data_IF_533454455390
#
_entry.id   IF_533454455390
#
_cell.length_a   1.000
_cell.length_b   1.000
_cell.length_c   1.000
_cell.angle_alpha   90.00
_cell.angle_beta   90.00
_cell.angle_gamma   90.00
#
_symmetry.space_group_name_H-M   'P 1'
#
loop_
_entity.id
_entity.type
_entity.pdbx_description
1 polymer ?
#
# COMPACT_ATOMS: atom_id res chain seq x y z
N UNK A 1 -14.75 7.05 15.99
CA UNK A 1 -14.34 5.99 14.69
C UNK A 1 -14.11 7.02 13.44
N UNK A 2 -13.56 6.85 12.54
CA UNK A 2 -13.33 7.05 11.31
C UNK A 2 -14.49 6.37 10.31
N UNK A 3 -15.87 7.08 9.88
CA UNK A 3 -16.65 6.42 8.71
C UNK A 3 -16.12 7.23 7.46
N UNK A 4 -16.18 5.52 6.51
CA UNK A 4 -15.77 5.39 5.86
C UNK A 4 -16.95 5.22 4.39
N UNK A 5 -18.45 5.46 5.07
CA UNK A 5 -19.27 4.65 4.56
C UNK A 5 -19.52 5.18 2.84
N UNK A 6 -19.90 4.32 1.92
CA UNK A 6 -20.09 4.48 0.48
C UNK A 6 -18.75 5.48 0.08
N UNK A 7 -17.48 5.33 0.45
CA UNK A 7 -16.33 5.20 -0.02
C UNK A 7 -15.71 4.12 -0.57
N UNK A 8 -15.16 4.47 -2.01
CA UNK A 8 -14.51 2.82 -2.44
C UNK A 8 -12.97 3.04 -2.41
N UNK A 9 -12.54 1.94 -1.87
CA UNK A 9 -10.51 1.49 -1.49
C UNK A 9 -10.28 0.70 -2.22
N UNK A 10 -9.02 1.19 -2.89
CA UNK A 10 -8.19 -0.12 -3.71
C UNK A 10 -7.04 -0.68 -2.66
N UNK A 11 -6.54 -1.57 -2.06
CA UNK A 11 -5.88 -1.60 -1.30
C UNK A 11 -4.75 -2.78 -2.45
N UNK A 12 -3.41 -2.47 -2.65
CA UNK A 12 -2.86 -2.96 -3.29
C UNK A 12 -1.95 -4.51 -2.27
N UNK A 13 -0.98 -5.38 -2.74
CA UNK A 13 -0.66 -6.31 -1.88
C UNK A 13 -1.68 -6.95 -0.40
N UNK A 14 -2.91 -6.82 -0.69
CA UNK A 14 -4.34 -7.11 0.19
C UNK A 14 -4.15 -8.40 0.78
N UNK A 15 -3.58 -9.72 0.24
CA UNK A 15 -3.34 -11.15 0.68
C UNK A 15 -2.86 -11.44 1.91
N UNK A 16 -1.80 -10.43 2.27
CA UNK A 16 -0.96 -10.65 3.67
C UNK A 16 -0.55 -9.41 4.10
N UNK A 17 -0.70 -9.73 5.52
CA UNK A 17 0.51 -8.34 6.66
C UNK A 17 -0.68 -7.45 6.42
N UNK A 18 0.30 -6.19 6.33
CA UNK A 18 -0.24 -4.88 6.42
C UNK A 18 -1.42 -4.76 5.56
N UNK A 19 -1.15 -5.10 4.24
CA UNK A 19 -2.32 -4.61 3.40
C UNK A 19 -3.60 -5.40 3.64
N UNK A 20 -3.81 -6.84 3.94
CA UNK A 20 -4.69 -7.60 4.52
C UNK A 20 -5.24 -7.17 5.66
N UNK A 21 -5.01 -6.89 6.73
CA UNK A 21 -4.92 -5.91 8.00
C UNK A 21 -6.00 -4.34 7.56
N UNK A 22 -5.20 -3.72 6.76
CA UNK A 22 -5.49 -2.67 6.14
C UNK A 22 -7.17 -2.93 5.31
N UNK A 23 -7.31 -3.64 4.45
CA UNK A 23 -8.08 -3.68 3.94
C UNK A 23 -9.49 -4.35 5.01
N UNK A 24 -9.61 -5.33 5.97
CA UNK A 24 -10.77 -5.53 6.59
C UNK A 24 -10.80 -4.25 7.56
N UNK A 25 -9.75 -3.78 8.20
CA UNK A 25 -10.12 -2.21 8.98
C UNK A 25 -10.80 -0.89 7.87
N UNK A 26 -10.45 -1.15 6.93
CA UNK A 26 -11.17 0.56 6.29
C UNK A 26 -12.86 -0.72 5.69
N UNK A 27 -12.82 -1.85 5.44
CA UNK A 27 -14.16 -2.31 5.26
C UNK A 27 -15.09 -2.30 7.00
N UNK A 28 -14.23 -2.53 7.85
CA UNK A 28 -15.13 -2.10 9.08
C UNK A 28 -15.43 -0.42 9.23
N UNK A 29 -15.08 0.17 8.78
CA UNK A 29 -14.82 1.59 8.41
C UNK A 29 -15.94 1.48 7.62
N UNK A 30 -16.97 0.97 7.32
CA UNK A 30 -18.16 1.19 5.85
C UNK A 30 -17.38 1.21 4.46
N UNK A 31 -16.26 1.59 4.44
CA UNK A 31 -15.65 1.12 3.18
C UNK A 31 -16.01 0.00 2.20
N UNK A 32 -16.52 0.21 0.95
CA UNK A 32 -16.36 -0.92 -0.19
C UNK A 32 -14.64 -1.21 -0.29
N UNK A 33 -13.86 -2.12 -0.43
CA UNK A 33 -12.77 -2.57 -0.64
C UNK A 33 -12.22 -3.43 -1.68
N UNK A 34 -11.66 -2.99 -2.58
CA UNK A 34 -11.13 -3.45 -3.77
C UNK A 34 -9.94 -4.30 -3.40
N UNK A 35 -9.47 -5.46 -3.27
CA UNK A 35 -8.87 -6.17 -2.98
C UNK A 35 -7.29 -7.15 -4.21
N UNK A 36 -6.22 -6.24 -4.27
CA UNK A 36 -5.70 -6.52 -5.54
C UNK A 36 -4.50 -7.16 -4.65
N UNK A 37 -4.03 -8.61 -5.22
CA UNK A 37 -3.08 -9.08 -5.30
C UNK A 37 -2.68 -10.44 -6.07
N UNK A 38 -1.54 -11.24 -6.35
CA UNK A 38 -1.24 -12.46 -7.24
C UNK A 38 -2.24 -13.72 -6.96
N UNK A 39 -1.91 -13.90 -5.75
CA UNK A 39 -2.69 -15.18 -4.93
C UNK A 39 -4.37 -15.03 -4.64
N UNK A 40 -4.97 -15.17 -5.80
CA UNK A 40 -6.32 -15.08 -5.43
C UNK A 40 -7.03 -15.83 -4.39
N UNK A 41 -6.28 -17.01 -4.18
CA UNK A 41 -6.89 -18.02 -2.46
C UNK A 41 -6.79 -17.06 -1.45
N UNK A 42 -5.76 -16.13 -1.26
CA UNK A 42 -5.66 -15.47 0.13
C UNK A 42 -6.43 -14.33 -0.41
N UNK A 43 -6.68 -13.86 -1.30
CA UNK A 43 -7.81 -12.51 -1.42
C UNK A 43 -8.87 -13.31 -0.86
N UNK A 44 -9.51 -14.18 -1.33
CA UNK A 44 -10.92 -14.84 -0.88
C UNK A 44 -11.01 -14.86 0.49
N UNK A 45 -9.94 -15.72 1.53
CA UNK A 45 -9.86 -15.62 2.52
C UNK A 45 -9.66 -14.28 3.31
N UNK A 46 -9.22 -13.01 2.90
CA UNK A 46 -9.52 -11.92 3.09
C UNK A 46 -10.68 -11.10 2.91
N UNK A 47 -11.30 -11.64 1.84
CA UNK A 47 -12.74 -11.02 1.52
C UNK A 47 -13.74 -11.71 2.23
N UNK A 48 -14.09 -13.10 2.66
CA UNK A 48 -13.68 -14.14 3.69
C UNK A 48 -14.24 -13.31 5.17
N UNK A 49 -13.18 -12.86 5.34
CA UNK A 49 -12.85 -12.27 6.86
C UNK A 49 -13.67 -11.06 6.60
N UNK A 50 -13.80 -10.23 5.43
CA UNK A 50 -14.71 -8.78 5.64
C UNK A 50 -15.88 -9.06 5.85
N UNK A 51 -16.85 -10.51 4.47
CA UNK A 51 -18.16 -10.33 4.25
C UNK A 51 -18.57 -10.99 6.67
N UNK A 52 -17.64 -11.90 7.29
CA UNK A 52 -17.82 -11.92 8.17
C UNK A 52 -18.02 -10.90 9.48
N UNK A 53 -17.51 -9.64 9.36
CA UNK A 53 -17.32 -8.68 9.83
C UNK A 53 -18.45 -7.78 9.21
N UNK A 54 -19.20 -8.13 8.39
CA UNK A 54 -20.54 -7.01 7.83
C UNK A 54 -20.12 -6.25 6.66
N UNK A 55 -18.93 -6.06 5.96
CA UNK A 55 -18.49 -5.50 5.46
C UNK A 55 -18.10 -5.89 3.90
N UNK A 56 -18.14 -5.05 3.33
CA UNK A 56 -18.32 -5.82 1.68
C UNK A 56 -16.70 -5.38 0.99
N UNK A 57 -16.14 -6.32 -0.08
CA UNK A 57 -15.47 -6.51 -1.05
C UNK A 57 -15.21 -7.09 -2.16
N UNK A 58 -14.05 -6.97 -3.22
CA UNK A 58 -14.44 -7.50 -4.92
C UNK A 58 -12.86 -7.71 -4.41
N UNK A 59 -12.62 -8.89 -4.77
CA UNK A 59 -11.00 -9.75 -5.59
C UNK A 59 -11.17 -9.54 -6.85
N UNK A 60 -9.43 -8.82 -7.08
CA UNK A 60 -8.81 -7.98 -8.20
C UNK A 60 -7.87 -8.81 -8.65
N UNK A 61 -7.47 -10.31 -8.53
CA UNK A 61 -6.57 -10.80 -8.80
C UNK A 61 -5.60 -10.28 -9.63
N UNK A 62 -4.34 -9.59 -9.28
CA UNK A 62 -3.45 -9.08 -10.52
C UNK A 62 -2.29 -9.22 -10.04
N UNK A 63 -1.33 -9.28 -10.88
CA UNK A 63 0.76 -9.23 -10.97
C UNK A 63 0.67 -7.43 -11.55
N UNK A 64 1.00 -6.70 -10.54
CA UNK A 64 1.05 -5.22 -10.41
C UNK A 64 2.74 -4.75 -11.51
N UNK A 65 3.66 -5.75 -11.76
CA UNK A 65 4.09 -5.76 -12.59
C UNK A 65 3.17 -5.61 -14.35
N UNK A 66 2.12 -6.33 -14.02
CA UNK A 66 1.52 -6.39 -15.61
C UNK A 66 0.53 -4.82 -15.72
N UNK A 67 1.47 -4.10 -16.02
CA UNK A 67 0.80 -3.11 -16.80
C UNK A 67 -0.93 -2.58 -17.89
N UNK A 68 -0.66 -3.46 -18.56
CA UNK A 68 -1.82 -3.84 -19.21
C UNK A 68 -3.21 -4.25 -17.87
N UNK A 69 -3.01 -5.09 -17.04
CA UNK A 69 -3.81 -5.13 -15.33
C UNK A 69 -4.07 -4.46 -15.19
N UNK A 70 -3.18 -3.78 -14.56
CA UNK A 70 -3.53 -2.18 -14.38
C UNK A 70 -4.49 -1.04 -14.86
N UNK A 71 -4.58 -1.39 -15.89
CA UNK A 71 -5.96 -0.49 -16.94
C UNK A 71 -7.07 -0.85 -16.96
N UNK A 72 -6.97 -2.29 -17.03
CA UNK A 72 -7.95 -3.37 -16.98
C UNK A 72 -8.88 -2.87 -16.00
N UNK A 73 -8.18 -3.10 -14.42
CA UNK A 73 -8.57 -2.98 -13.41
C UNK A 73 -8.94 -1.48 -12.88
N UNK A 74 -8.47 -0.50 -13.72
CA UNK A 74 -8.99 0.98 -13.46
C UNK A 74 -10.33 1.48 -13.92
N UNK A 75 -9.94 0.82 -15.27
CA UNK A 75 -11.45 0.96 -16.44
C UNK A 75 -12.80 0.07 -15.81
N UNK A 76 -12.43 -0.64 -14.99
CA UNK A 76 -13.26 -2.06 -14.37
C UNK A 76 -14.00 -0.85 -12.86
N UNK A 77 -13.05 -0.53 -12.35
CA UNK A 77 -13.65 0.79 -11.15
C UNK A 77 -14.41 1.77 -11.87
N UNK A 78 -13.65 2.51 -13.06
CA UNK A 78 -14.52 3.50 -14.28
C UNK A 78 -15.70 3.38 -14.26
N UNK A 79 -16.03 2.25 -14.62
CA UNK A 79 -17.80 1.50 -15.22
C UNK A 79 -18.47 0.99 -14.37
N UNK A 80 -18.35 1.03 -12.71
CA UNK A 80 -18.41 0.72 -12.02
C UNK A 80 -18.96 1.64 -10.88
N UNK A 81 -18.16 2.26 -10.51
CA UNK A 81 -18.28 3.37 -9.11
C UNK A 81 -17.38 4.87 -9.69
N UNK A 82 -17.01 5.02 -11.10
CA UNK A 82 -16.89 6.50 -11.87
C UNK A 82 -15.97 6.97 -10.46
N UNK A 83 -15.36 6.66 -9.64
CA UNK A 83 -14.67 7.10 -8.98
C UNK A 83 -13.46 6.25 -7.83
N UNK A 84 -12.72 6.71 -7.48
CA UNK A 84 -11.98 5.99 -6.15
C UNK A 84 -11.58 7.10 -5.02
N UNK A 85 -12.06 6.62 -3.92
CA UNK A 85 -11.57 7.40 -2.80
C UNK A 85 -10.55 7.62 -1.82
N UNK A 86 -9.97 6.11 -1.95
CA UNK A 86 -8.86 5.71 -1.47
C UNK A 86 -7.55 4.67 -2.09
N UNK A 87 -6.82 4.76 -2.06
CA UNK A 87 -5.47 3.77 -2.57
C UNK A 87 -4.48 3.94 -1.36
N UNK A 88 -4.23 2.57 -1.11
CA UNK A 88 -3.60 2.14 -0.09
C UNK A 88 -2.61 1.05 -0.66
N UNK A 89 -1.40 1.87 -0.91
CA UNK A 89 -0.35 1.08 -1.60
C UNK A 89 0.61 0.52 -0.61
N UNK A 90 0.00 -1.13 -0.57
CA UNK A 90 1.02 -1.84 0.45
C UNK A 90 1.75 -3.19 -0.60
N UNK A 91 1.36 -3.39 -1.51
CA UNK A 91 2.32 -3.90 -2.22
C UNK A 91 4.14 -3.49 -2.44
N UNK A 92 4.87 -4.50 -2.33
CA UNK A 92 6.18 -4.25 -2.40
C UNK A 92 6.74 -6.17 -2.42
N UNK A 93 7.99 -6.25 -2.68
CA UNK A 93 8.96 -7.14 -3.05
C UNK A 93 9.89 -6.94 -2.12
N UNK A 94 10.66 -7.69 -1.51
CA UNK A 94 12.03 -7.66 -0.59
C UNK A 94 12.83 -8.71 -1.75
N UNK A 95 13.96 -8.79 -2.54
CA UNK A 95 14.71 -8.89 -2.45
C UNK A 95 15.49 -10.14 -1.60
N UNK A 96 16.60 -10.66 -2.03
CA UNK A 96 17.95 -11.46 -0.82
C UNK A 96 18.60 -9.94 -0.76
N UNK A 97 18.79 -10.35 0.77
CA UNK A 97 19.69 -9.03 1.58
C UNK A 97 21.14 -9.12 1.19
N UNK A 98 21.81 -8.92 0.79
CA UNK A 98 22.95 -8.98 0.18
C UNK A 98 24.18 -7.50 0.23
N UNK A 99 25.25 -7.75 0.10
CA UNK A 99 26.49 -6.42 -0.65
C UNK A 99 25.99 -6.46 -1.53
N UNK A 100 25.87 -4.92 -1.77
CA UNK A 100 25.41 -4.14 -3.24
C UNK A 100 26.30 -4.64 -3.99
N UNK A 101 27.95 -4.98 -4.11
CA UNK A 101 28.65 -5.45 -5.29
C UNK A 101 28.00 -7.11 -6.14
N UNK A 102 27.14 -7.91 -4.78
CA UNK A 102 26.56 -9.14 -4.90
C UNK A 102 25.26 -9.39 -5.23
N UNK A 103 24.92 -7.79 -5.53
CA UNK A 103 22.80 -7.87 -5.90
C UNK A 103 22.75 -8.74 -7.16
N UNK A 104 22.10 -9.50 -7.29
CA UNK A 104 21.86 -10.14 -8.31
C UNK A 104 20.88 -9.36 -9.15
N UNK A 105 21.39 -9.21 -11.09
CA UNK A 105 20.64 -7.88 -11.55
C UNK A 105 19.26 -8.55 -11.91
N UNK A 106 18.67 -10.01 -12.06
CA UNK A 106 17.56 -10.08 -11.91
C UNK A 106 16.47 -10.07 -11.01
N UNK A 107 16.99 -10.22 -9.95
CA UNK A 107 15.78 -9.79 -8.65
C UNK A 107 16.07 -8.22 -8.37
N UNK A 108 16.89 -7.59 -8.67
CA UNK A 108 16.42 -6.25 -8.85
C UNK A 108 15.79 -5.51 -9.53
N UNK A 109 16.35 -6.09 -10.85
CA UNK A 109 15.18 -5.37 -12.16
C UNK A 109 13.70 -6.06 -11.74
N UNK A 110 13.58 -6.91 -11.16
CA UNK A 110 12.17 -7.57 -10.57
C UNK A 110 11.79 -6.61 -8.99
N UNK A 111 12.83 -6.12 -8.50
CA UNK A 111 12.23 -5.47 -7.72
C UNK A 111 11.89 -3.75 -7.96
N UNK A 112 12.65 -3.44 -8.72
CA UNK A 112 12.06 -2.22 -9.50
C UNK A 112 11.30 -2.39 -10.21
N UNK A 113 10.62 -3.46 -11.46
CA UNK A 113 9.03 -3.33 -11.71
C UNK A 113 8.43 -3.57 -10.86
N UNK A 114 8.39 -4.15 -9.63
CA UNK A 114 7.68 -4.32 -8.58
C UNK A 114 7.32 -3.08 -7.89
N UNK A 115 8.47 -2.58 -7.19
CA UNK A 115 8.54 -1.54 -6.32
C UNK A 115 8.56 -0.45 -6.64
N UNK A 116 8.88 0.30 -8.11
CA UNK A 116 9.00 1.77 -8.38
C UNK A 116 7.98 1.89 -9.71
N UNK A 117 8.00 0.92 -10.99
CA UNK A 117 7.42 1.26 -11.96
C UNK A 117 5.95 0.88 -11.63
N UNK A 118 5.91 -0.45 -10.83
CA UNK A 118 4.19 -0.60 -11.00
C UNK A 118 3.80 0.14 -9.65
N UNK A 119 4.41 1.61 -9.02
CA UNK A 119 4.15 2.62 -7.82
C UNK A 119 3.04 3.47 -8.63
N UNK A 120 4.68 4.39 -10.02
CA UNK A 120 4.23 5.25 -10.98
C UNK A 120 3.21 5.11 -11.90
N UNK A 121 2.99 3.41 -12.14
CA UNK A 121 1.59 2.98 -13.27
C UNK A 121 0.59 2.96 -12.17
N UNK A 122 0.49 2.49 -10.98
CA UNK A 122 -0.91 2.84 -10.35
C UNK A 122 -1.20 4.32 -9.96
N UNK A 123 -0.59 5.12 -9.96
CA UNK A 123 -0.41 6.59 -9.87
C UNK A 123 -1.03 7.02 -11.28
N UNK A 124 -0.47 6.58 -12.33
CA UNK A 124 -0.90 7.13 -13.57
C UNK A 124 -2.50 6.89 -13.98
N UNK A 125 -2.89 5.38 -13.60
CA UNK A 125 -3.63 4.99 -14.02
C UNK A 125 -5.03 5.16 -13.00
N UNK A 126 -4.87 5.28 -11.61
CA UNK A 126 -5.98 6.08 -10.83
C UNK A 126 -6.35 7.45 -10.44
N UNK A 127 -5.14 8.19 -10.81
CA UNK A 127 -5.32 9.85 -10.79
C UNK A 127 -6.96 10.43 -11.38
N UNK A 128 -7.34 10.06 -12.27
CA UNK A 128 -8.64 10.44 -12.64
C UNK A 128 -9.78 10.25 -11.90
N UNK A 129 -9.71 8.78 -11.68
CA UNK A 129 -10.43 8.26 -10.64
C UNK A 129 -10.30 8.84 -9.54
N UNK A 130 -9.53 8.96 -8.37
CA UNK A 130 -8.80 9.79 -7.54
C UNK A 130 -9.46 11.54 -7.27
N UNK A 131 -9.30 11.67 -8.68
CA UNK A 131 -9.68 13.17 -8.77
C UNK A 131 -11.43 13.27 -8.78
N UNK A 132 -11.63 12.71 -9.05
CA UNK A 132 -13.00 12.23 -9.57
C UNK A 132 -13.95 12.10 -7.69
N UNK A 133 -13.35 12.30 -7.10
CA UNK A 133 -13.97 11.47 -5.39
C UNK A 133 -14.03 13.41 -4.69
N UNK A 134 -14.63 13.49 -4.07
CA UNK A 134 -15.05 14.53 -2.89
C UNK A 134 -13.72 14.96 -2.12
N UNK A 135 -13.09 13.67 -1.61
CA UNK A 135 -12.05 13.54 -0.60
C UNK A 135 -10.91 12.47 -0.58
N UNK A 136 -10.61 12.70 -1.84
CA UNK A 136 -9.46 11.74 -2.62
C UNK A 136 -8.62 11.60 -1.81
N UNK A 137 -8.10 10.53 -1.10
CA UNK A 137 -6.39 9.93 -0.59
C UNK A 137 -5.93 8.73 -1.26
N UNK A 138 -4.40 9.19 -1.33
CA UNK A 138 -3.31 7.73 -1.91
C UNK A 138 -2.33 7.87 -0.56
N UNK A 139 -2.36 6.90 -0.11
CA UNK A 139 -1.27 6.33 1.35
C UNK A 139 -0.41 5.33 0.88
N UNK A 140 0.76 5.73 0.79
CA UNK A 140 2.00 4.74 0.48
C UNK A 140 2.88 4.17 1.53
N UNK A 141 2.83 3.15 1.65
CA UNK A 141 3.93 2.34 2.49
C UNK A 141 5.49 2.58 2.11
N UNK A 142 6.16 3.43 2.43
CA UNK A 142 7.54 2.99 2.76
C UNK A 142 7.77 2.62 4.05
N UNK A 143 9.36 2.75 4.23
CA UNK A 143 10.26 2.13 5.12
C UNK A 143 11.47 3.54 5.87
N UNK A 144 12.24 2.81 6.90
CA UNK A 144 13.27 3.73 6.97
C UNK A 144 14.25 3.67 6.22
N UNK A 145 14.41 2.48 6.01
CA UNK A 145 15.67 2.54 4.97
C UNK A 145 15.64 2.92 3.38
N UNK A 146 14.95 3.67 2.80
CA UNK A 146 14.64 4.32 1.71
C UNK A 146 14.99 5.54 2.03
N UNK A 147 15.27 6.48 3.48
CA UNK A 147 16.05 7.76 3.84
C UNK A 147 17.16 7.07 4.57
N UNK A 148 17.37 6.52 5.23
CA UNK A 148 18.41 5.61 6.38
C UNK A 148 19.18 4.96 5.66
N UNK A 149 20.81 4.54 4.85
CA UNK A 149 20.68 3.40 4.44
C UNK A 149 21.71 2.41 5.35
N UNK A 150 21.24 1.14 5.15
CA UNK A 150 21.64 0.02 5.85
C UNK A 150 22.19 -0.84 5.18
N UNK A 151 23.81 -1.46 5.58
CA UNK A 151 24.06 -2.52 5.25
C UNK A 151 23.27 -3.98 4.72
N UNK A 152 23.25 -4.35 3.32
CA UNK A 152 22.97 -5.75 2.88
C UNK A 152 21.51 -5.16 2.32
N UNK A 153 20.35 -3.97 2.54
CA UNK A 153 19.27 -3.29 1.96
C UNK A 153 19.69 -2.71 0.62
N UNK A 154 20.60 -3.18 -0.07
CA UNK A 154 20.81 -2.11 -0.83
C UNK A 154 19.80 -1.84 -1.91
N UNK A 155 19.19 -3.25 -2.38
CA UNK A 155 18.21 -2.93 -3.39
C UNK A 155 17.19 -2.43 -3.14
N UNK A 156 16.77 -3.27 -1.89
CA UNK A 156 15.29 -2.94 -1.11
C UNK A 156 15.24 -1.40 -0.88
N UNK A 157 16.38 -0.82 -0.36
CA UNK A 157 16.35 0.83 0.24
C UNK A 157 16.29 1.23 -1.24
N UNK A 158 17.29 1.15 -2.35
CA UNK A 158 16.96 1.86 -3.48
C UNK A 158 15.63 1.79 -4.16
N UNK A 159 15.29 1.03 -4.05
CA UNK A 159 13.49 1.03 -4.79
C UNK A 159 12.77 1.30 -4.17
N UNK A 160 12.56 1.28 -2.78
CA UNK A 160 11.49 2.12 -2.14
C UNK A 160 11.88 3.57 -1.90
N UNK A 161 13.60 4.15 -1.94
CA UNK A 161 13.36 5.65 -2.00
C UNK A 161 13.24 6.59 -3.06
N UNK A 162 13.39 5.05 -4.60
CA UNK A 162 12.54 5.88 -5.57
C UNK A 162 11.18 6.14 -5.73
N UNK A 163 10.80 5.03 -5.60
CA UNK A 163 9.00 5.11 -5.23
C UNK A 163 8.68 6.11 -4.16
N UNK A 164 9.80 6.36 -3.41
CA UNK A 164 8.65 7.17 -2.21
C UNK A 164 8.66 8.78 -2.72
N UNK A 165 10.05 9.36 -3.53
CA UNK A 165 10.32 10.00 -4.55
C UNK A 165 9.20 10.87 -5.67
N UNK A 166 8.86 9.40 -6.11
CA UNK A 166 8.03 9.36 -7.21
C UNK A 166 6.17 10.06 -6.56
N UNK A 167 6.45 9.07 -5.58
CA UNK A 167 5.02 9.41 -4.58
C UNK A 167 4.89 11.22 -4.13
N UNK A 168 6.00 11.37 -3.61
CA UNK A 168 6.40 12.73 -3.11
C UNK A 168 6.15 14.12 -4.22
N UNK A 169 6.59 13.40 -5.34
CA UNK A 169 6.57 14.48 -6.15
C UNK A 169 4.92 14.69 -6.92
N UNK A 170 4.19 13.09 -6.91
CA UNK A 170 2.75 13.66 -7.21
C UNK A 170 2.22 14.02 -6.26
N UNK A 171 2.71 14.28 -4.98
CA UNK A 171 1.85 15.08 -3.91
C UNK A 171 2.13 16.41 -4.35
N UNK A 172 3.03 16.82 -4.47
CA UNK A 172 3.12 18.19 -4.83
C UNK A 172 2.39 18.89 -6.10
N UNK A 173 2.36 17.81 -7.21
CA UNK A 173 1.59 17.95 -8.37
C UNK A 173 -0.30 18.14 -8.06
N UNK A 174 -0.09 17.49 -7.04
CA UNK A 174 -1.57 17.20 -7.06
C UNK A 174 -2.12 18.23 -6.39
N UNK A 175 -0.79 19.17 -5.26
CA UNK A 175 -1.25 20.13 -3.97
C UNK A 175 -2.27 21.25 -5.11
N UNK A 176 -2.11 22.04 -5.96
CA UNK A 176 -2.71 22.60 -6.40
C UNK A 176 -3.60 22.50 -7.35
N UNK A 177 -3.82 21.35 -7.92
CA UNK A 177 -4.58 20.86 -9.13
C UNK A 177 -5.39 19.81 -8.37
N UNK A 178 -5.71 19.93 -7.95
CA UNK A 178 -6.76 18.95 -7.45
C UNK A 178 -6.83 18.85 -5.41
N UNK A 179 -8.10 17.63 -4.94
CA UNK A 179 -7.80 17.33 -3.61
C UNK A 179 -7.44 16.39 -3.16
N UNK A 180 -6.56 15.66 -4.03
CA UNK A 180 -5.88 14.21 -3.49
C UNK A 180 -4.92 14.74 -2.39
N UNK A 181 -5.02 14.31 -1.40
CA UNK A 181 -4.17 13.89 -0.50
C UNK A 181 -3.24 13.25 -0.16
N UNK A 182 -2.02 13.06 0.02
CA UNK A 182 -1.11 11.87 -0.35
C UNK A 182 -0.43 11.91 1.43
N UNK A 183 -0.20 10.71 1.44
CA UNK A 183 0.55 9.77 2.83
C UNK A 183 1.66 8.93 2.40
N UNK A 184 2.97 9.59 3.06
CA UNK A 184 3.93 8.58 2.62
C UNK A 184 4.16 7.87 4.43
N UNK A 185 3.90 6.76 4.76
CA UNK A 185 4.21 5.94 5.72
C UNK A 185 4.81 4.88 5.87
N UNK A 186 5.65 5.49 6.93
CA UNK A 186 6.78 4.10 7.62
C UNK A 186 5.85 2.82 8.87
N UNK A 187 5.44 2.14 8.45
CA UNK A 187 5.10 1.09 9.31
C UNK A 187 5.80 1.19 10.60
N UNK A 188 6.88 0.94 10.15
CA UNK A 188 8.55 0.54 11.68
C UNK A 188 8.08 -1.06 11.15
N UNK A 189 8.48 -1.34 12.55
CA UNK A 189 9.04 -2.97 12.91
C UNK A 189 7.52 -3.70 12.88
N UNK A 190 6.93 -4.30 11.82
CA UNK A 190 5.80 -5.33 11.95
C UNK A 190 5.74 -6.39 11.94
N UNK A 191 5.09 -7.27 12.55
CA UNK A 191 4.93 -8.63 12.36
C UNK A 191 4.47 -9.01 11.25
N UNK A 192 5.06 -9.88 10.28
CA UNK A 192 4.55 -9.89 9.01
C UNK A 192 5.67 -10.68 8.46
N UNK A 193 4.92 -11.73 7.29
CA UNK A 193 6.35 -13.12 6.90
C UNK A 193 7.11 -11.68 5.77
N UNK A 194 6.93 -10.76 5.60
CA UNK A 194 8.65 -9.74 4.87
C UNK A 194 9.51 -9.59 5.78
N UNK A 195 9.06 -9.17 7.16
CA UNK A 195 9.92 -8.91 8.22
C UNK A 195 10.51 -10.18 8.48
N UNK A 196 10.15 -11.21 8.89
CA UNK A 196 10.30 -12.38 9.25
C UNK A 196 11.52 -13.07 8.23
N UNK A 197 11.42 -12.52 7.30
CA UNK A 197 12.38 -13.27 6.08
C UNK A 197 13.36 -12.07 6.14
N UNK A 198 13.54 -11.29 6.82
CA UNK A 198 14.75 -9.82 6.72
C UNK A 198 15.12 -10.41 7.97
N UNK A 199 14.84 -10.42 8.57
CA UNK A 199 15.06 -11.05 10.57
C UNK A 199 15.03 -11.94 11.02
N UNK A 200 15.38 -13.48 10.24
CA UNK A 200 14.49 -14.59 11.40
C UNK A 200 15.01 -14.99 12.29
N UNK A 201 15.96 -14.50 12.97
CA UNK A 201 16.28 -14.67 14.13
C UNK A 201 15.69 -13.45 15.46
N UNK A 202 14.40 -12.92 14.66
CA UNK A 202 13.50 -11.88 15.65
C UNK A 202 12.76 -12.58 16.27
N UNK A 203 12.54 -12.15 17.79
CA UNK A 203 11.09 -12.49 18.11
C UNK A 203 9.71 -12.21 17.84
N UNK A 204 8.95 -12.61 17.12
CA UNK A 204 7.45 -12.34 16.54
C UNK A 204 6.82 -11.31 17.56
N UNK A 205 6.45 -11.86 18.90
CA UNK A 205 5.80 -11.31 20.01
C UNK A 205 6.74 -10.04 20.28
N UNK A 206 7.63 -9.53 19.93
CA UNK A 206 8.46 -8.23 20.17
C UNK A 206 7.78 -7.34 19.31
N UNK A 207 6.75 -7.98 17.95
CA UNK A 207 6.68 -6.94 16.86
C UNK A 207 5.25 -6.50 17.16
N UNK A 208 4.65 -5.24 16.95
CA UNK A 208 3.49 -4.50 16.82
C UNK A 208 2.68 -5.35 15.56
N UNK A 209 1.53 -5.87 15.81
CA UNK A 209 0.69 -6.57 14.59
C UNK A 209 0.28 -6.25 13.61
N UNK A 210 0.43 -6.04 12.49
CA UNK A 210 -0.59 -5.13 11.37
C UNK A 210 -1.84 -4.58 11.60
N UNK A 211 -2.38 -5.19 12.29
CA UNK A 211 -3.53 -4.78 12.70
C UNK A 211 -3.74 -3.31 13.42
N UNK A 212 -2.30 -3.27 14.17
CA UNK A 212 -2.17 -2.03 14.83
C UNK A 212 -1.55 -0.91 13.95
N UNK A 213 -1.09 -1.00 12.84
CA UNK A 213 -0.75 -0.17 11.51
C UNK A 213 -1.98 0.36 10.88
N UNK A 214 -2.78 -0.54 10.64
CA UNK A 214 -3.99 -0.67 10.18
C UNK A 214 -4.84 0.21 10.85
N UNK A 215 -5.15 -0.14 11.98
CA UNK A 215 -6.15 0.74 13.02
C UNK A 215 -5.56 2.71 12.90
N UNK A 216 -4.30 2.52 13.07
CA UNK A 216 -3.73 3.80 12.51
C UNK A 216 -3.77 4.98 11.55
N UNK A 217 -3.64 3.90 10.31
CA UNK A 217 -4.20 4.21 9.32
C UNK A 217 -5.58 4.90 8.76
N UNK A 218 -6.55 4.25 8.87
CA UNK A 218 -7.70 4.28 9.07
C UNK A 218 -7.77 5.75 10.27
N UNK A 219 -7.41 6.23 10.79
CA UNK A 219 -7.35 6.81 12.12
C UNK A 219 -6.86 8.28 10.97
N UNK A 220 -5.85 8.21 10.40
CA UNK A 220 -5.18 9.02 9.75
C UNK A 220 -6.21 9.49 8.17
N UNK A 221 -6.74 8.41 7.66
CA UNK A 221 -7.98 8.99 6.56
C UNK A 221 -8.61 9.62 7.42
N UNK A 222 -9.71 9.38 8.17
CA UNK A 222 -10.53 10.49 9.60
C UNK A 222 -10.07 11.73 9.18
N UNK A 223 -8.67 11.83 9.43
CA UNK A 223 -8.15 13.62 9.78
C UNK A 223 -7.46 14.25 8.66
N UNK A 224 -8.02 15.63 8.47
CA UNK A 224 -7.56 16.63 7.68
C UNK A 224 -5.74 16.54 7.46
N UNK A 225 -4.82 16.37 7.05
CA UNK A 225 -3.93 16.60 6.93
C UNK A 225 -2.88 16.85 5.49
N UNK A 226 -1.90 17.90 5.86
CA UNK A 226 -1.44 18.74 4.81
C UNK A 226 -0.63 17.36 4.11
N UNK A 227 -0.29 17.61 2.20
CA UNK A 227 -0.19 16.80 0.96
C UNK A 227 1.17 17.22 1.11
N UNK A 228 2.33 16.91 0.91
CA UNK A 228 2.93 15.08 1.57
C UNK A 228 2.99 15.21 2.49
N UNK A 229 1.96 14.16 3.69
CA UNK A 229 2.00 13.88 5.03
C UNK A 229 2.88 12.59 4.96
N UNK A 230 3.80 12.62 6.03
CA UNK A 230 4.56 11.47 6.02
C UNK A 230 4.50 11.59 7.95
N UNK A 231 4.40 10.20 7.55
CA UNK A 231 4.40 9.34 9.36
C UNK A 231 4.96 8.27 9.82
N UNK A 232 6.03 8.21 10.71
CA UNK A 232 6.03 6.71 10.95
C UNK A 232 5.38 6.08 12.30
N UNK A 233 4.43 5.41 11.94
CA UNK A 233 3.99 4.23 12.85
C UNK A 233 4.74 3.58 14.11
N UNK A 234 4.46 4.68 15.25
CA UNK A 234 5.57 3.92 16.02
C UNK A 234 4.50 3.95 17.29
N UNK A 235 4.00 2.61 17.49
CA UNK A 235 3.18 2.30 18.70
C UNK A 235 3.99 2.30 20.09
N UNK A 236 3.71 3.35 21.16
CA UNK A 236 4.45 3.38 22.15
C UNK A 236 3.92 2.24 23.29
N UNK A 237 4.94 1.44 23.45
CA UNK A 237 4.99 0.75 24.64
C UNK A 237 4.46 1.15 25.77
#
# INVERSE_FOLDING_TARGET
MTDLTGQVALVTGASKGIGAAMAVALAKAGAHVVLTARDAKRLEAVEDAIFAGGGTATIAPLDLGDADGLARLANALAERWNKLDIVVHCAAVLPELTSVRDIDQTQFSTTLTVNVLATQALIARFDALLRASADPRFVYLTTSVATAPRAYWGAYAASKAAAENLVASYAEEARNTSKVRVAIVDPGATRTTMRAKAYPGEDPASLKPPEAVAERLVALLGEQFASPHRERVNLSS
#
